data_IF_686481653650
#
_entry.id   IF_686481653650
#
_cell.length_a   1.000
_cell.length_b   1.000
_cell.length_c   1.000
_cell.angle_alpha   90.00
_cell.angle_beta   90.00
_cell.angle_gamma   90.00
#
_symmetry.space_group_name_H-M   'P 1'
#
loop_
_entity.id
_entity.type
_entity.pdbx_description
1 polymer ?
#
# COMPACT_ATOMS: atom_id res chain seq x y z
N UNK A 1 -21.64 2.61 -9.21
CA UNK A 1 -20.59 2.78 -8.36
C UNK A 1 -19.36 2.22 -8.02
N UNK A 2 -17.94 2.60 -8.57
CA UNK A 2 -17.19 1.88 -8.38
C UNK A 2 -16.46 2.04 -7.20
N UNK A 3 -16.03 0.86 -6.24
CA UNK A 3 -15.20 0.43 -4.70
C UNK A 3 -13.73 -0.39 -5.61
N UNK A 4 -13.01 0.24 -5.29
CA UNK A 4 -10.70 0.40 -4.79
C UNK A 4 -11.02 -0.08 -3.76
N UNK A 5 -10.55 -1.51 -2.98
CA UNK A 5 -10.04 -1.60 -1.96
C UNK A 5 -8.72 -1.94 -2.14
N UNK A 6 -7.44 -0.69 -1.98
CA UNK A 6 -6.01 -1.36 -1.47
C UNK A 6 -5.62 -1.92 -0.55
N UNK A 7 -4.97 -3.08 -0.45
CA UNK A 7 -4.40 -4.15 0.12
C UNK A 7 -3.00 -3.70 0.18
N UNK A 8 -2.50 -3.54 1.56
CA UNK A 8 -0.81 -3.39 1.41
C UNK A 8 -0.70 -5.01 1.04
N UNK A 9 0.55 -5.41 0.62
CA UNK A 9 1.24 -6.75 0.76
C UNK A 9 1.44 -6.90 2.51
N UNK A 10 1.83 -8.65 2.04
CA UNK A 10 2.15 -9.05 3.32
C UNK A 10 3.58 -8.59 4.02
N UNK A 11 3.99 -8.81 4.92
CA UNK A 11 5.19 -9.38 5.43
C UNK A 11 6.68 -9.92 4.60
N UNK A 12 7.23 -8.86 4.56
CA UNK A 12 8.98 -9.53 4.00
C UNK A 12 10.03 -9.31 5.30
N UNK A 13 10.86 -9.98 4.73
CA UNK A 13 12.20 -9.91 5.60
C UNK A 13 12.67 -8.49 6.46
N UNK A 14 12.57 -7.71 4.87
CA UNK A 14 13.17 -6.61 4.75
C UNK A 14 12.00 -5.46 5.89
N UNK A 15 10.81 -5.81 5.82
CA UNK A 15 10.15 -5.54 7.35
C UNK A 15 10.46 -5.93 8.50
N UNK A 16 10.54 -6.88 8.46
CA UNK A 16 10.74 -7.24 9.84
C UNK A 16 12.35 -6.95 10.13
N UNK A 17 13.30 -6.60 9.50
CA UNK A 17 14.47 -6.09 9.65
C UNK A 17 14.31 -4.42 9.86
N UNK A 18 13.55 -4.02 9.45
CA UNK A 18 13.23 -2.65 9.30
C UNK A 18 14.02 -2.25 8.18
N UNK A 19 14.22 -2.32 6.90
CA UNK A 19 15.02 -1.82 6.15
C UNK A 19 13.91 -1.30 5.24
N UNK A 20 14.45 -0.17 4.12
CA UNK A 20 13.44 0.37 3.58
C UNK A 20 13.50 -0.53 1.70
N UNK A 21 12.50 -1.18 1.36
CA UNK A 21 12.05 -1.53 0.14
C UNK A 21 12.37 -0.87 -1.01
N UNK A 22 11.00 -0.18 -1.06
CA UNK A 22 11.05 0.79 -2.49
C UNK A 22 10.69 -0.07 -3.71
N UNK A 23 11.52 0.43 -4.58
CA UNK A 23 11.05 -0.30 -5.61
C UNK A 23 12.14 -1.70 -6.21
N UNK A 24 13.40 -2.09 -4.90
CA UNK A 24 13.79 -3.67 -4.49
C UNK A 24 12.99 -4.37 -4.37
N UNK A 25 12.36 -5.74 -5.12
CA UNK A 25 12.21 -6.86 -5.09
C UNK A 25 12.23 -7.53 -4.17
N UNK A 26 11.92 -7.75 -3.17
CA UNK A 26 12.09 -8.18 -1.89
C UNK A 26 10.59 -9.43 -1.82
N UNK A 27 10.99 -10.67 -1.87
CA UNK A 27 9.99 -11.73 -1.53
C UNK A 27 8.99 -11.35 -0.33
N UNK A 28 7.58 -11.84 -0.27
CA UNK A 28 6.96 -12.35 1.12
C UNK A 28 7.77 -13.34 2.17
N UNK A 29 7.87 -13.22 3.55
CA UNK A 29 8.07 -14.26 4.11
C UNK A 29 6.73 -15.04 4.95
N UNK A 30 7.49 -16.36 5.22
CA UNK A 30 5.82 -17.03 5.98
C UNK A 30 5.00 -16.36 6.58
N UNK A 31 5.36 -15.32 7.24
CA UNK A 31 4.26 -14.68 7.97
C UNK A 31 3.29 -13.79 7.31
N UNK A 32 4.12 -13.27 6.19
CA UNK A 32 3.40 -12.62 4.76
C UNK A 32 2.98 -13.00 4.40
N UNK A 33 2.97 -14.43 4.31
CA UNK A 33 1.78 -15.75 3.18
C UNK A 33 0.81 -16.04 4.21
N UNK A 34 0.78 -15.91 5.70
CA UNK A 34 -0.07 -16.41 6.40
C UNK A 34 -1.07 -14.92 6.80
N UNK A 35 -0.46 -13.63 6.35
CA UNK A 35 -0.91 -12.17 6.33
C UNK A 35 -2.13 -12.22 5.58
N UNK A 36 -1.36 -12.74 3.96
CA UNK A 36 -2.07 -12.41 3.00
C UNK A 36 -3.41 -13.43 2.84
N UNK A 37 -3.33 -15.01 3.56
CA UNK A 37 -4.08 -15.68 3.37
C UNK A 37 -5.54 -15.19 4.41
N UNK A 38 -5.34 -15.11 5.83
CA UNK A 38 -5.75 -14.19 6.65
C UNK A 38 -6.77 -13.15 5.84
N UNK A 39 -6.04 -12.13 5.01
CA UNK A 39 -6.95 -10.42 3.95
C UNK A 39 -7.51 -11.46 3.13
N UNK A 40 -7.28 -12.75 2.41
CA UNK A 40 -8.06 -13.38 1.81
C UNK A 40 -9.32 -13.85 2.31
N UNK A 41 -9.32 -14.98 3.26
CA UNK A 41 -10.22 -15.20 3.98
C UNK A 41 -11.14 -14.24 4.52
N UNK A 42 -11.29 -12.90 4.93
CA UNK A 42 -11.74 -11.89 5.42
C UNK A 42 -12.70 -12.00 4.09
N UNK A 43 -11.89 -11.40 2.65
CA UNK A 43 -12.22 -10.71 1.82
C UNK A 43 -13.29 -11.63 1.02
N UNK A 44 -12.75 -13.30 1.31
CA UNK A 44 -13.82 -14.14 0.73
C UNK A 44 -15.29 -14.04 1.10
N UNK A 45 -14.99 -13.22 2.25
CA UNK A 45 -16.97 -12.86 2.43
C UNK A 45 -18.03 -12.29 1.83
N UNK A 46 -17.32 -11.84 0.92
CA UNK A 46 -17.86 -10.51 -0.17
C UNK A 46 -17.59 -11.47 -1.57
N UNK A 47 -18.66 -10.71 -2.64
CA UNK A 47 -18.24 -11.23 -4.03
C UNK A 47 -17.31 -10.05 -4.56
N UNK A 48 -16.29 -10.42 -5.24
CA UNK A 48 -15.61 -9.31 -5.95
C UNK A 48 -15.52 -9.72 -7.51
N UNK A 49 -15.61 -8.53 -8.67
CA UNK A 49 -15.66 -8.36 -9.47
C UNK A 49 -14.01 -8.45 -10.12
N UNK A 50 -13.11 -8.46 -9.91
CA UNK A 50 -11.49 -8.56 -10.27
C UNK A 50 -11.01 -8.23 -9.23
N UNK A 51 -9.16 -8.36 -9.29
CA UNK A 51 -8.03 -8.41 -8.61
C UNK A 51 -6.96 -8.17 -9.51
N UNK A 52 -6.16 -6.69 -9.05
CA UNK A 52 -5.02 -6.11 -9.59
C UNK A 52 -3.80 -6.12 -8.54
N UNK A 53 -2.96 -6.41 -9.17
CA UNK A 53 -1.29 -6.33 -8.50
C UNK A 53 -0.43 -5.37 -9.13
N UNK A 54 0.81 -4.59 -7.59
CA UNK A 54 1.63 -4.22 -8.43
C UNK A 54 2.68 -5.42 -8.80
N UNK A 55 3.23 -5.20 -9.80
CA UNK A 55 4.24 -6.36 -10.71
C UNK A 55 5.16 -6.67 -9.37
N UNK A 56 5.37 -6.20 -8.20
CA UNK A 56 6.53 -6.27 -7.57
C UNK A 56 6.08 -8.35 -6.57
N UNK A 57 7.07 -8.85 -6.48
CA UNK A 57 6.63 -10.17 -6.47
C UNK A 57 6.01 -10.18 -4.53
N UNK A 58 6.22 -9.37 -3.69
CA UNK A 58 5.49 -9.23 -2.48
C UNK A 58 3.77 -8.52 -2.42
N UNK A 59 3.87 -8.17 -3.93
CA UNK A 59 2.02 -7.39 -4.06
C UNK A 59 1.35 -8.66 -4.79
N UNK A 60 2.49 -9.00 -5.78
CA UNK A 60 1.40 -10.31 -6.66
C UNK A 60 1.42 -11.44 -5.60
N UNK A 61 2.46 -12.20 -5.30
CA UNK A 61 1.86 -13.55 -4.35
C UNK A 61 0.49 -12.81 -3.02
N UNK A 62 0.94 -11.93 -2.50
CA UNK A 62 -0.23 -11.66 -2.04
C UNK A 62 -1.15 -11.59 -2.14
N UNK A 63 -1.56 -10.96 -4.02
CA UNK A 63 -2.88 -10.57 -4.52
C UNK A 63 -3.23 -12.34 -5.14
N UNK A 64 -2.09 -13.41 -5.40
CA UNK A 64 -2.58 -14.63 -5.73
C UNK A 64 -3.14 -15.41 -4.35
N UNK A 65 -2.49 -15.51 -3.43
CA UNK A 65 -3.07 -15.81 -2.11
C UNK A 65 -4.94 -15.13 -1.96
N UNK A 66 -4.98 -13.75 -2.05
CA UNK A 66 -6.47 -13.53 -2.23
C UNK A 66 -6.95 -14.15 -3.16
N UNK A 67 -6.53 -14.35 -4.56
CA UNK A 67 -7.58 -14.75 -5.47
C UNK A 67 -7.68 -16.16 -4.98
N UNK A 68 -7.16 -17.09 -4.74
CA UNK A 68 -7.40 -18.44 -3.95
C UNK A 68 -8.77 -18.67 -3.03
N UNK A 69 -8.90 -17.27 -2.00
CA UNK A 69 -9.06 -17.39 -1.42
C UNK A 69 -10.99 -16.70 -1.43
N UNK A 70 -11.15 -15.69 -2.76
CA UNK A 70 -11.98 -14.88 -3.52
C UNK A 70 -12.33 -15.85 -3.99
N UNK A 71 -11.99 -17.26 -5.12
CA UNK A 71 -12.59 -17.83 -6.47
C UNK A 71 -12.39 -16.59 -7.95
N UNK A 72 -11.14 -15.52 -7.58
CA UNK A 72 -10.94 -14.98 -8.77
C UNK A 72 -10.28 -15.60 -9.64
N UNK A 73 -9.90 -15.01 -10.64
CA UNK A 73 -8.78 -15.19 -11.51
C UNK A 73 -7.35 -15.13 -11.42
N UNK A 74 -6.40 -15.04 -11.71
CA UNK A 74 -4.83 -14.94 -11.64
C UNK A 74 -4.85 -13.26 -11.40
N UNK A 75 -4.22 -12.65 -10.66
CA UNK A 75 -4.33 -11.22 -10.32
C UNK A 75 -3.39 -10.44 -12.13
N UNK A 76 -4.50 -9.53 -12.38
CA UNK A 76 -3.72 -8.44 -13.64
C UNK A 76 -2.27 -7.59 -12.68
N UNK A 77 -1.04 -7.70 -14.00
CA UNK A 77 -0.61 -6.28 -13.34
C UNK A 77 -0.61 -5.13 -13.41
N UNK A 78 -0.77 -4.42 -12.63
CA UNK A 78 -1.02 -2.87 -12.77
C UNK A 78 0.33 -1.70 -12.50
N UNK A 79 1.25 -1.80 -13.34
CA UNK A 79 2.06 -1.00 -13.11
C UNK A 79 3.11 0.49 -12.36
N UNK A 80 1.31 1.38 -12.73
CA UNK A 80 1.67 2.29 -11.94
C UNK A 80 1.25 2.18 -10.18
N UNK A 81 0.74 1.31 -9.30
CA UNK A 81 1.12 1.47 -8.06
C UNK A 81 2.08 0.25 -7.67
N UNK A 82 2.83 0.51 -8.32
CA UNK A 82 4.12 0.06 -7.45
C UNK A 82 4.48 0.93 -6.87
N UNK A 83 5.64 -0.08 -6.23
CA UNK A 83 5.95 1.36 -4.53
C UNK A 83 6.85 2.39 -5.10
N UNK A 84 6.66 3.26 -4.44
CA UNK A 84 7.52 4.65 -4.24
C UNK A 84 9.03 4.31 -4.31
N UNK A 85 9.69 4.54 -5.10
CA UNK A 85 11.55 4.59 -5.40
C UNK A 85 12.14 5.31 -3.94
N UNK A 86 12.76 5.05 -3.54
CA UNK A 86 13.46 5.32 -2.16
C UNK A 86 15.13 5.77 -2.49
N UNK A 87 15.53 4.93 -4.14
CA UNK A 87 16.78 5.19 -4.59
C UNK A 87 17.70 4.62 -3.67
N UNK A 88 18.78 5.31 -3.45
CA UNK A 88 20.10 4.74 -3.10
C UNK A 88 19.86 4.73 -1.06
N UNK A 89 18.47 5.21 -0.55
CA UNK A 89 17.68 4.74 0.60
C UNK A 89 17.66 3.54 0.63
N UNK A 90 16.85 2.03 -0.12
CA UNK A 90 16.70 1.44 -0.24
C UNK A 90 17.70 0.24 0.13
N UNK A 91 16.97 -0.76 1.49
CA UNK A 91 18.35 -1.83 1.99
C UNK A 91 18.17 -1.03 2.93
N UNK A 92 18.55 0.39 3.31
CA UNK A 92 19.11 1.34 4.54
C UNK A 92 18.00 0.83 5.72
N UNK A 93 18.57 0.78 6.68
CA UNK A 93 17.82 0.79 8.09
C UNK A 93 17.70 2.58 8.64
N UNK A 94 16.77 3.01 9.37
CA UNK A 94 16.63 4.46 9.66
C UNK A 94 17.70 4.98 10.34
N UNK A 95 18.59 4.25 11.03
CA UNK A 95 19.73 4.61 11.63
C UNK A 95 21.13 4.63 10.85
N UNK A 96 20.87 3.69 9.58
CA UNK A 96 21.86 3.96 8.64
C UNK A 96 21.47 5.04 7.23
N UNK A 97 20.18 5.39 7.12
CA UNK A 97 19.69 6.62 6.12
C UNK A 97 20.26 7.94 6.89
N UNK A 98 19.81 7.48 8.43
CA UNK A 98 20.36 8.82 9.42
C UNK A 98 21.96 9.34 9.31
N UNK A 99 22.52 8.22 8.83
CA UNK A 99 24.12 8.33 9.18
C UNK A 99 24.66 8.82 7.24
N UNK A 100 24.14 8.10 6.45
CA UNK A 100 24.23 8.11 4.93
C UNK A 100 23.64 9.74 4.60
N UNK A 101 22.60 10.04 5.15
CA UNK A 101 21.53 11.05 4.03
C UNK A 101 21.54 11.61 5.84
N UNK A 102 22.24 12.81 5.94
CA UNK A 102 21.63 13.74 7.47
C UNK A 102 20.48 14.37 6.51
N UNK A 103 19.44 14.93 7.67
CA UNK A 103 18.56 15.52 7.65
C UNK A 103 18.58 16.84 6.53
N UNK A 104 17.70 16.77 5.67
CA UNK A 104 17.90 17.64 3.88
C UNK A 104 18.84 17.71 3.25
N UNK A 105 19.41 16.31 3.64
CA UNK A 105 20.06 15.93 2.08
C UNK A 105 19.38 15.18 0.86
N UNK A 106 19.68 15.22 -0.22
CA UNK A 106 19.12 14.81 -1.37
C UNK A 106 19.80 13.38 -1.15
N UNK A 107 18.76 12.44 -1.57
CA UNK A 107 18.73 11.05 -1.55
C UNK A 107 18.48 10.59 -3.02
N UNK A 108 19.73 10.60 -4.16
CA UNK A 108 20.09 9.87 -5.62
C UNK A 108 18.64 9.18 -5.59
N UNK A 109 17.96 9.37 -6.79
CA UNK A 109 16.77 8.01 -7.51
C UNK A 109 15.77 8.01 -6.91
N UNK A 110 15.59 9.07 -5.50
CA UNK A 110 14.18 8.83 -4.95
C UNK A 110 13.06 9.49 -5.15
N UNK A 111 11.94 9.05 -5.61
CA UNK A 111 10.71 10.00 -5.88
C UNK A 111 9.77 10.38 -4.96
N UNK A 112 9.28 11.53 -5.55
CA UNK A 112 9.23 12.79 -4.59
C UNK A 112 7.61 12.26 -4.43
N UNK A 113 6.80 12.27 -3.38
CA UNK A 113 5.72 11.93 -3.54
C UNK A 113 4.35 12.68 -4.31
N UNK A 114 4.98 13.79 -5.12
CA UNK A 114 4.04 14.47 -5.91
C UNK A 114 4.16 13.76 -6.82
N UNK A 115 5.31 12.58 -7.51
CA UNK A 115 5.63 12.06 -8.60
C UNK A 115 5.02 10.97 -8.33
N UNK A 116 4.37 10.13 -7.49
CA UNK A 116 3.86 9.22 -6.97
C UNK A 116 2.64 9.18 -6.54
N UNK A 117 2.15 10.81 -6.38
CA UNK A 117 0.63 11.33 -6.50
C UNK A 117 0.47 10.67 -8.09
N UNK A 118 1.04 11.76 -9.02
CA UNK A 118 1.11 12.23 -10.12
C UNK A 118 1.06 10.41 -11.41
N UNK A 119 1.63 9.72 -10.63
CA UNK A 119 0.93 8.38 -11.18
C UNK A 119 0.33 7.53 -11.04
N UNK A 120 -0.23 7.35 -9.56
CA UNK A 120 -1.18 6.59 -8.87
C UNK A 120 -2.94 6.92 -9.00
N UNK A 121 -2.60 8.41 -8.78
CA UNK A 121 -3.88 9.08 -8.67
C UNK A 121 -4.94 9.18 -10.04
N UNK A 122 -4.30 9.00 -11.17
CA UNK A 122 -4.66 9.27 -12.28
C UNK A 122 -5.08 7.38 -12.61
N UNK A 123 -4.39 6.92 -12.45
CA UNK A 123 -4.38 5.69 -13.00
C UNK A 123 -5.60 5.04 -11.70
N UNK A 124 -5.58 5.15 -10.76
CA UNK A 124 -6.28 4.64 -9.62
C UNK A 124 -8.11 5.28 -10.86
N UNK A 125 -8.26 6.41 -10.82
CA UNK A 125 -9.21 7.34 -10.82
C UNK A 125 -9.66 6.37 -12.75
N UNK A 126 -8.97 6.41 -13.85
CA UNK A 126 -9.05 5.38 -15.17
C UNK A 126 -9.44 4.25 -14.73
N UNK A 127 -8.70 3.38 -13.95
CA UNK A 127 -9.40 1.89 -13.42
C UNK A 127 -10.84 1.32 -13.08
N UNK A 128 -11.35 2.85 -12.15
CA UNK A 128 -12.40 2.81 -11.48
C UNK A 128 -13.59 3.24 -12.79
N UNK A 129 -12.88 3.87 -13.55
CA UNK A 129 -14.08 4.55 -14.85
C UNK A 129 -14.16 3.61 -15.58
N UNK A 130 -13.30 2.50 -16.01
CA UNK A 130 -13.18 1.44 -16.74
C UNK A 130 -13.95 0.57 -16.34
N UNK A 131 -14.29 -0.01 -14.93
CA UNK A 131 -14.99 -0.57 -13.95
C UNK A 131 -16.44 -0.16 -13.65
N UNK A 132 -17.03 0.36 -14.58
CA UNK A 132 -18.36 1.10 -13.85
C UNK A 132 -18.98 0.16 -12.94
N UNK A 133 -19.51 0.66 -11.21
CA UNK A 133 -20.59 -0.40 -10.49
C UNK A 133 -19.55 -1.62 -9.87
N UNK A 134 -18.38 -2.43 -10.36
CA UNK A 134 -17.63 -3.10 -9.57
C UNK A 134 -16.92 -2.98 -8.24
N UNK A 135 -16.60 -4.22 -7.66
CA UNK A 135 -15.96 -3.90 -6.89
C UNK A 135 -14.37 -4.66 -7.14
N UNK A 136 -13.40 -3.50 -6.69
CA UNK A 136 -11.74 -4.38 -7.00
C UNK A 136 -10.58 -4.32 -5.87
N UNK A 137 -9.95 -5.08 -5.72
CA UNK A 137 -8.99 -5.89 -4.44
C UNK A 137 -7.65 -5.21 -5.42
N UNK A 138 -7.44 -4.53 -5.06
CA UNK A 138 -5.91 -3.89 -5.66
C UNK A 138 -4.88 -3.73 -4.43
N UNK A 139 -3.96 -4.91 -4.94
CA UNK A 139 -3.01 -5.35 -4.30
C UNK A 139 -1.46 -4.23 -4.56
N UNK A 140 -0.91 -3.63 -3.32
CA UNK A 140 0.16 -2.38 -3.60
C UNK A 140 0.90 -2.07 -2.20
N UNK A 141 1.29 -0.90 -1.79
CA UNK A 141 2.46 -0.92 -0.93
C UNK A 141 1.97 0.31 -0.05
N UNK A 142 2.74 0.52 0.66
CA UNK A 142 2.42 1.46 2.34
C UNK A 142 2.77 3.20 1.55
N UNK A 143 4.03 2.78 0.73
CA UNK A 143 4.30 4.39 0.10
C UNK A 143 3.11 5.14 -0.28
N UNK A 144 2.41 3.83 -1.44
CA UNK A 144 1.11 4.17 -2.22
C UNK A 144 0.05 4.34 -2.07
N UNK A 145 -0.08 3.69 -0.87
CA UNK A 145 -1.50 4.13 -0.05
C UNK A 145 -1.52 5.14 0.95
N UNK A 146 -0.48 5.15 1.70
CA UNK A 146 0.41 6.85 2.18
C UNK A 146 -0.31 8.10 1.42
N UNK A 147 0.61 7.76 0.34
CA UNK A 147 0.11 9.15 -0.80
C UNK A 147 -1.31 9.10 -1.09
N UNK A 148 -2.17 8.11 -1.53
CA UNK A 148 -3.64 8.43 -1.72
C UNK A 148 -4.17 8.82 -1.23
N UNK A 149 -4.03 8.07 0.59
CA UNK A 149 -4.61 9.17 1.73
C UNK A 149 -3.97 10.09 1.85
N UNK A 150 -2.72 10.61 1.81
CA UNK A 150 -2.53 12.26 1.98
C UNK A 150 -3.09 13.32 0.56
N UNK A 151 -3.06 12.42 -0.30
CA UNK A 151 -4.10 13.55 -1.40
C UNK A 151 -5.15 13.64 -1.42
N UNK A 152 -5.64 12.81 -0.91
CA UNK A 152 -7.22 12.74 -1.33
C UNK A 152 -8.35 13.55 0.03
N UNK A 153 -7.47 12.84 1.12
CA UNK A 153 -8.24 12.84 2.62
C UNK A 153 -6.84 14.02 3.45
N UNK A 154 -6.50 15.03 2.97
CA UNK A 154 -5.35 15.45 3.29
C UNK A 154 -5.77 16.23 5.08
N UNK A 155 -4.82 15.83 6.28
CA UNK A 155 -5.01 16.18 7.53
C UNK A 155 -6.52 15.41 8.38
N UNK A 156 -7.02 14.34 7.34
CA UNK A 156 -8.01 13.71 7.80
C UNK A 156 -7.49 12.25 9.03
N UNK A 157 -8.07 13.05 10.58
CA UNK A 157 -7.51 12.13 11.84
C UNK A 157 -8.15 10.74 11.41
N UNK A 158 -8.50 10.58 10.47
CA UNK A 158 -8.79 8.63 10.47
C UNK A 158 -7.64 8.00 10.20
N UNK A 159 -6.49 8.31 9.46
CA UNK A 159 -5.37 7.71 9.38
C UNK A 159 -3.99 8.67 9.59
N UNK A 160 -4.05 10.02 10.12
CA UNK A 160 -2.91 10.94 10.55
C UNK A 160 -2.03 9.86 11.00
N UNK A 161 -0.91 9.60 11.47
CA UNK A 161 -0.31 9.11 12.19
C UNK A 161 -0.06 7.58 12.37
N UNK A 162 -1.42 7.36 11.95
CA UNK A 162 -2.12 5.56 12.09
C UNK A 162 -0.74 5.01 11.09
N UNK A 163 -0.07 4.02 11.43
CA UNK A 163 0.34 2.93 10.45
C UNK A 163 -0.33 2.15 9.59
N UNK A 164 0.06 2.18 8.22
CA UNK A 164 -0.56 0.95 7.65
C UNK A 164 -0.07 -0.39 7.97
N UNK A 165 -0.78 -1.16 7.98
CA UNK A 165 -0.02 -2.24 8.41
C UNK A 165 0.03 -3.46 7.27
N UNK A 166 1.08 -4.53 7.32
CA UNK A 166 0.90 -5.60 6.17
C UNK A 166 -0.25 -6.35 6.34
N UNK A 167 -0.85 -6.97 5.02
CA UNK A 167 -2.30 -7.38 5.24
C UNK A 167 -3.75 -6.06 4.59
N UNK A 168 -3.20 -5.05 5.66
CA UNK A 168 -4.42 -4.02 6.01
C UNK A 168 -5.58 -3.64 4.78
N UNK A 169 -6.51 -3.31 4.88
CA UNK A 169 -7.42 -3.03 3.60
C UNK A 169 -7.91 -1.68 4.02
N UNK A 170 -7.66 -0.28 2.42
CA UNK A 170 -8.16 0.66 2.81
C UNK A 170 -9.27 0.70 1.28
N UNK A 171 -10.75 1.01 1.74
CA UNK A 171 -11.85 1.14 0.56
C UNK A 171 -12.02 2.62 0.29
N UNK A 172 -12.27 2.65 -0.86
CA UNK A 172 -12.38 4.37 -2.14
C UNK A 172 -13.26 3.78 -2.78
N UNK A 173 -14.01 4.95 -3.65
CA UNK A 173 -15.13 5.03 -4.20
C UNK A 173 -14.43 6.34 -4.90
N UNK A 174 -15.17 5.74 -6.34
CA UNK A 174 -15.04 7.04 -7.13
C UNK A 174 -16.70 7.66 -7.22
N UNK A 175 -16.18 9.28 -7.17
CA UNK A 175 -17.78 10.15 -6.99
C UNK A 175 -16.68 11.04 -7.91
N UNK A 176 -18.01 11.53 -9.03
CA UNK A 176 -17.47 12.29 -9.94
C UNK A 176 -16.42 12.85 -10.38
N UNK A 177 -15.33 11.62 -10.83
CA UNK A 177 -13.96 11.87 -11.05
C UNK A 177 -13.27 11.45 -9.90
N UNK A 178 -13.63 11.73 -8.77
CA UNK A 178 -12.47 11.71 -7.89
C UNK A 178 -12.70 10.59 -6.88
N UNK A 179 -11.48 10.09 -6.47
CA UNK A 179 -11.47 9.09 -5.06
C UNK A 179 -11.95 9.72 -3.85
N UNK A 180 -12.68 9.24 -2.94
CA UNK A 180 -13.44 9.46 -2.10
C UNK A 180 -12.45 8.13 -1.37
N UNK A 181 -11.99 8.29 0.20
CA UNK A 181 -11.91 7.72 1.50
C UNK A 181 -13.06 6.99 1.61
N UNK A 182 -13.66 5.52 1.47
CA UNK A 182 -14.69 5.02 2.75
C UNK A 182 -14.06 5.08 3.95
N UNK A 183 -13.62 3.62 4.25
CA UNK A 183 -12.90 3.55 5.25
C UNK A 183 -11.37 3.11 5.34
N UNK A 184 -10.51 3.67 5.79
CA UNK A 184 -9.60 3.25 6.31
C UNK A 184 -8.94 1.94 7.35
N UNK A 185 -8.11 1.31 7.41
CA UNK A 185 -8.65 -0.23 7.83
C UNK A 185 -9.96 -0.81 7.88
N UNK A 186 -10.08 -1.09 6.63
CA UNK A 186 -11.59 -1.72 6.47
C UNK A 186 -11.58 -3.05 7.01
N UNK A 187 -12.30 -3.30 8.15
CA UNK A 187 -12.77 -4.69 8.81
C UNK A 187 -13.48 -5.37 7.79
N UNK A 188 -13.89 -4.96 6.68
CA UNK A 188 -14.83 -5.88 5.99
C UNK A 188 -15.73 -6.47 6.75
N UNK A 189 -16.68 -6.12 7.20
CA UNK A 189 -17.88 -6.82 8.79
C UNK A 189 -17.25 -7.42 9.43
N UNK A 190 -16.86 -6.30 10.64
CA UNK A 190 -16.72 -7.49 11.83
C UNK A 190 -15.38 -7.74 12.61
N UNK A 191 -14.15 -8.54 11.47
CA UNK A 191 -13.17 -8.88 12.26
C UNK A 191 -11.93 -8.23 11.54
N UNK A 192 -11.58 -7.16 12.93
CA UNK A 192 -10.54 -6.53 13.24
C UNK A 192 -9.12 -7.61 12.92
N UNK A 193 -8.20 -7.32 11.79
CA UNK A 193 -7.27 -8.37 11.63
C UNK A 193 -6.54 -7.56 13.08
N UNK A 194 -6.04 -8.58 14.01
CA UNK A 194 -5.31 -8.13 14.88
C UNK A 194 -3.90 -7.27 14.33
N UNK A 195 -3.68 -6.37 14.54
CA UNK A 195 -2.18 -5.70 13.70
C UNK A 195 -1.19 -6.42 14.67
N UNK A 196 -0.30 -7.07 13.40
CA UNK A 196 0.49 -7.82 13.57
C UNK A 196 1.65 -7.21 14.04
N UNK A 197 2.44 -7.46 14.95
CA UNK A 197 3.58 -6.54 15.27
C UNK A 197 4.87 -5.73 15.12
N UNK A 198 4.52 -6.19 13.51
CA UNK A 198 5.68 -5.37 12.56
C UNK A 198 5.19 -3.98 12.91
N UNK A 199 5.81 -3.34 13.56
CA UNK A 199 6.02 -1.49 13.41
C UNK A 199 6.06 -1.13 12.43
N UNK A 200 5.59 -0.75 11.52
CA UNK A 200 5.88 0.64 10.59
C UNK A 200 6.66 1.68 11.05
N UNK A 201 6.91 1.87 12.43
CA UNK A 201 7.66 2.71 12.49
C UNK A 201 9.01 3.59 11.60
N UNK A 202 9.26 3.04 10.80
CA UNK A 202 10.08 3.28 9.59
C UNK A 202 9.69 3.86 8.48
N UNK A 203 8.65 3.23 7.98
CA UNK A 203 8.28 4.55 6.69
C UNK A 203 7.27 5.46 7.26
N UNK A 204 6.58 5.39 8.23
CA UNK A 204 6.48 6.59 9.28
C UNK A 204 7.68 7.91 10.21
N UNK A 205 8.86 7.14 10.14
CA UNK A 205 9.66 7.93 10.80
C UNK A 205 10.15 8.63 9.74
N UNK A 206 10.55 8.07 8.29
CA UNK A 206 11.26 8.62 6.86
C UNK A 206 10.12 9.68 6.70
N UNK A 207 8.40 9.73 6.63
CA UNK A 207 7.40 9.96 6.09
C UNK A 207 7.68 11.45 7.37
N UNK A 208 7.81 11.39 8.54
CA UNK A 208 7.98 12.71 9.78
C UNK A 208 8.94 13.66 9.28
N UNK A 209 10.52 12.63 8.97
CA UNK A 209 11.54 13.88 8.67
C UNK A 209 11.01 14.63 7.35
N UNK A 210 10.18 14.26 6.57
CA UNK A 210 10.16 14.80 5.18
C UNK A 210 8.84 15.72 5.89
N UNK A 211 7.81 15.74 6.37
CA UNK A 211 7.04 16.63 6.83
C UNK A 211 7.20 17.87 7.55
N UNK A 212 8.52 17.54 8.28
CA UNK A 212 9.57 18.85 9.07
C UNK A 212 10.28 19.46 8.64
N UNK A 213 11.02 19.08 7.13
CA UNK A 213 11.83 19.65 6.54
C UNK A 213 11.13 20.50 5.43
N UNK A 214 9.96 20.80 5.22
CA UNK A 214 9.16 22.16 4.50
C UNK A 214 8.46 23.25 4.93
N UNK A 215 9.15 23.63 6.49
CA UNK A 215 8.85 24.58 6.97
C UNK A 215 10.29 25.42 7.25
#
# INVERSE_FOLDING_TARGET
MTLLYLVRHGETDWNLQRRIQGSTDVPLNDTGRLQAARTGMLLGRRHWDGILSSPLSRAFETASIIAEHTGLAVPETFEEIVERAYGDAEGLTDAELSQRFPRGSVVPGRESREQVAARVIPALVRLAEECPGRHLIVTTHGGVIRTVLNTIAPGSPAHRGIPISNGSIHSFRLTDGSLELVAFDDPIEEASVEPGSSDLSEQNAIEQREAVGES
#
